data_IF_506733420792
#
_entry.id   IF_506733420792
#
_cell.length_a   1.000
_cell.length_b   1.000
_cell.length_c   1.000
_cell.angle_alpha   90.00
_cell.angle_beta   90.00
_cell.angle_gamma   90.00
#
_symmetry.space_group_name_H-M   'P 1'
#
loop_
_entity.id
_entity.type
_entity.pdbx_description
1 polymer ?
#
# COMPACT_ATOMS: atom_id res chain seq x y z
N UNK A 1 17.78 28.07 36.31
CA UNK A 1 17.41 26.70 36.83
C UNK A 1 15.89 26.05 35.83
N UNK A 2 15.31 27.02 37.01
CA UNK A 2 13.49 26.31 36.83
C UNK A 2 13.22 26.70 35.24
N UNK A 3 13.59 27.49 34.64
CA UNK A 3 12.57 27.95 33.31
C UNK A 3 13.42 26.88 32.41
N UNK A 4 14.68 26.26 32.53
CA UNK A 4 15.12 25.63 31.42
C UNK A 4 14.21 24.27 31.60
N UNK A 5 13.98 23.88 32.65
CA UNK A 5 13.34 22.77 33.06
C UNK A 5 12.31 22.37 33.02
N UNK A 6 11.34 23.83 32.70
CA UNK A 6 9.88 24.20 32.08
C UNK A 6 10.08 23.89 30.33
N UNK A 7 11.10 24.48 30.13
CA UNK A 7 11.34 24.43 28.39
C UNK A 7 11.43 23.00 27.77
N UNK A 8 12.92 22.19 28.63
CA UNK A 8 12.78 21.23 28.38
C UNK A 8 11.28 20.30 28.38
N UNK A 9 10.69 20.24 29.44
CA UNK A 9 9.85 19.23 30.13
C UNK A 9 8.19 19.73 28.93
N UNK A 10 8.03 20.82 28.21
CA UNK A 10 7.13 21.06 27.65
C UNK A 10 7.48 20.43 26.19
N UNK A 11 8.65 20.53 25.94
CA UNK A 11 9.05 19.79 24.69
C UNK A 11 9.58 18.27 24.43
N UNK A 12 9.42 18.07 25.54
CA UNK A 12 9.37 16.26 25.78
C UNK A 12 7.74 15.95 25.57
N UNK A 13 6.72 16.94 26.78
CA UNK A 13 5.68 16.85 26.15
C UNK A 13 4.62 16.80 25.05
N UNK A 14 5.31 17.78 24.13
CA UNK A 14 4.90 17.76 22.94
C UNK A 14 5.08 16.67 22.06
N UNK A 15 6.56 16.27 22.12
CA UNK A 15 7.14 15.34 21.62
C UNK A 15 6.27 13.71 21.69
N UNK A 16 5.67 13.68 22.83
CA UNK A 16 5.59 12.97 23.52
C UNK A 16 3.62 12.61 22.87
N UNK A 17 3.05 13.68 22.96
CA UNK A 17 1.70 13.96 22.04
C UNK A 17 1.86 13.28 20.19
N UNK A 18 2.75 13.91 20.13
CA UNK A 18 3.22 14.48 18.36
C UNK A 18 3.31 12.32 18.15
N UNK A 19 4.20 11.96 19.06
CA UNK A 19 4.21 10.49 18.70
C UNK A 19 2.92 9.25 18.74
N UNK A 20 2.12 9.40 20.60
CA UNK A 20 1.04 9.34 20.25
C UNK A 20 0.70 9.84 18.79
N UNK A 21 -0.30 10.83 18.64
CA UNK A 21 -0.78 11.04 17.58
C UNK A 21 -0.42 10.06 16.13
N UNK A 22 0.54 9.90 16.12
CA UNK A 22 1.12 9.63 14.93
C UNK A 22 0.91 7.83 14.92
N UNK A 23 1.26 7.32 16.41
CA UNK A 23 1.00 6.12 16.14
C UNK A 23 -0.86 5.33 16.19
N UNK A 24 -1.18 6.47 16.84
CA UNK A 24 -2.58 6.22 16.61
C UNK A 24 -3.55 6.20 15.15
N UNK A 25 -3.27 7.22 14.33
CA UNK A 25 -3.10 7.51 13.43
C UNK A 25 -2.66 6.36 12.32
N UNK A 26 -1.68 5.88 12.49
CA UNK A 26 -1.02 4.67 11.99
C UNK A 26 -1.88 3.35 12.22
N UNK A 27 -2.39 3.09 13.62
CA UNK A 27 -3.40 1.99 13.74
C UNK A 27 -4.81 2.02 13.07
N UNK A 28 -5.04 3.07 13.20
CA UNK A 28 -6.62 3.16 12.10
C UNK A 28 -6.17 3.49 11.20
N UNK A 29 -5.29 3.37 9.99
CA UNK A 29 -5.07 3.74 8.76
C UNK A 29 -4.87 2.01 8.75
N UNK A 30 -4.06 1.29 9.62
CA UNK A 30 -3.62 -0.26 8.98
C UNK A 30 -4.70 -0.98 9.67
N UNK A 31 -5.76 -0.85 10.15
CA UNK A 31 -7.39 -1.35 10.61
C UNK A 31 -8.06 -1.27 9.21
N UNK A 32 -7.81 -0.05 8.69
CA UNK A 32 -8.61 0.79 7.75
C UNK A 32 -8.51 -0.64 6.66
N UNK A 33 -7.39 -0.44 5.84
CA UNK A 33 -6.16 -1.23 5.10
C UNK A 33 -6.68 -2.73 5.47
N UNK A 34 -6.80 -3.58 6.48
CA UNK A 34 -7.10 -4.92 7.12
C UNK A 34 -8.18 -4.70 6.22
N UNK A 35 -9.61 -4.30 6.96
CA UNK A 35 -10.59 -4.20 6.56
C UNK A 35 -10.93 -4.02 4.86
N UNK A 36 -9.94 -3.03 4.15
CA UNK A 36 -10.48 -3.38 2.73
C UNK A 36 -9.73 -4.48 1.98
N UNK A 37 -8.54 -4.75 2.66
CA UNK A 37 -7.85 -5.87 2.01
C UNK A 37 -8.77 -7.15 1.64
N UNK A 38 -9.07 -7.03 3.29
CA UNK A 38 -10.14 -8.53 3.69
C UNK A 38 -11.48 -8.54 2.68
N UNK A 39 -11.66 -7.76 2.55
CA UNK A 39 -12.90 -7.22 1.48
C UNK A 39 -12.67 -7.88 0.26
N UNK A 40 -11.46 -7.64 -0.19
CA UNK A 40 -11.16 -8.18 -1.74
C UNK A 40 -10.60 -10.02 -1.41
N UNK A 41 -10.25 -10.20 -0.14
CA UNK A 41 -9.69 -11.54 -0.08
C UNK A 41 -11.03 -12.32 -0.05
N UNK A 42 -11.84 -11.73 0.14
CA UNK A 42 -13.52 -12.84 0.00
C UNK A 42 -14.30 -12.91 -1.12
N UNK A 43 -13.08 -12.17 -2.31
CA UNK A 43 -14.17 -12.53 -3.42
C UNK A 43 -13.46 -14.13 -4.05
N UNK A 44 -14.73 -14.66 -3.85
CA UNK A 44 -13.90 -16.31 -4.30
C UNK A 44 -14.06 -16.48 -6.01
N UNK A 45 -14.42 -15.73 -6.95
CA UNK A 45 -14.27 -15.56 -8.29
C UNK A 45 -12.89 -15.20 -8.75
N UNK A 46 -11.90 -14.65 -7.84
CA UNK A 46 -10.71 -14.21 -7.93
C UNK A 46 -9.47 -15.37 -8.34
N UNK A 47 -9.40 -16.25 -7.57
CA UNK A 47 -9.07 -17.30 -7.90
C UNK A 47 -9.25 -18.13 -9.27
N UNK A 48 -10.03 -18.11 -10.12
CA UNK A 48 -10.67 -18.57 -11.13
C UNK A 48 -10.10 -17.86 -12.17
N UNK A 49 -10.33 -16.20 -12.14
CA UNK A 49 -9.69 -15.49 -13.48
C UNK A 49 -7.75 -15.59 -13.71
N UNK A 50 -7.30 -15.00 -12.13
CA UNK A 50 -5.35 -15.66 -11.76
C UNK A 50 -5.15 -16.53 -12.61
N UNK A 51 -5.99 -17.57 -12.51
CA UNK A 51 -5.05 -18.91 -12.88
C UNK A 51 -5.06 -19.25 -14.33
N UNK A 52 -4.03 -19.03 -14.29
CA UNK A 52 -3.24 -19.10 -16.27
C UNK A 52 -3.89 -20.90 -16.54
N UNK A 53 -4.40 -21.58 -15.71
CA UNK A 53 -5.03 -22.73 -16.17
C UNK A 53 -6.20 -23.12 -16.63
N UNK A 54 -6.84 -21.38 -16.32
CA UNK A 54 -8.41 -21.39 -16.84
C UNK A 54 -8.54 -20.37 -18.52
N UNK A 55 -9.02 -21.06 -19.16
CA UNK A 55 -9.16 -19.89 -20.45
C UNK A 55 -10.30 -19.47 -19.91
N UNK A 56 -10.43 -17.61 -20.43
CA UNK A 56 -11.07 -16.96 -20.51
C UNK A 56 -11.58 -16.43 -21.53
N UNK A 57 -13.06 -16.44 -21.94
CA UNK A 57 -13.54 -15.87 -22.78
C UNK A 57 -13.33 -14.26 -22.76
N UNK A 58 -13.68 -13.80 -24.07
CA UNK A 58 -13.27 -12.18 -23.86
C UNK A 58 -14.60 -11.37 -23.28
N UNK A 59 -15.64 -12.01 -22.80
CA UNK A 59 -16.84 -11.44 -21.89
C UNK A 59 -15.84 -11.39 -20.68
N UNK A 60 -15.45 -12.76 -20.14
CA UNK A 60 -15.01 -13.15 -18.71
C UNK A 60 -13.98 -11.94 -18.22
N UNK A 61 -12.85 -12.21 -19.30
CA UNK A 61 -11.72 -10.84 -19.30
C UNK A 61 -12.15 -9.31 -18.89
N UNK A 62 -13.24 -9.09 -19.80
CA UNK A 62 -13.70 -7.70 -19.44
C UNK A 62 -14.51 -7.84 -18.27
N UNK A 63 -15.74 -8.57 -17.86
CA UNK A 63 -15.88 -8.69 -16.80
C UNK A 63 -14.89 -8.22 -15.57
N UNK A 64 -14.16 -9.41 -15.56
CA UNK A 64 -13.15 -9.35 -14.27
C UNK A 64 -12.46 -8.12 -14.20
N UNK A 65 -11.55 -7.49 -15.41
CA UNK A 65 -11.16 -6.29 -15.33
C UNK A 65 -11.89 -5.27 -14.99
N UNK A 66 -13.05 -4.85 -15.36
CA UNK A 66 -14.11 -4.23 -14.91
C UNK A 66 -14.44 -3.99 -13.59
N UNK A 67 -15.04 -5.30 -12.93
CA UNK A 67 -14.82 -5.68 -11.34
C UNK A 67 -13.74 -5.13 -10.87
N UNK A 68 -12.61 -5.31 -11.01
CA UNK A 68 -10.86 -5.00 -10.52
C UNK A 68 -11.31 -3.59 -10.42
N UNK A 69 -10.81 -2.87 -11.51
CA UNK A 69 -11.30 -1.47 -11.93
C UNK A 69 -12.00 -0.57 -11.01
N UNK A 70 -13.16 -1.24 -10.57
CA UNK A 70 -14.55 -0.76 -10.21
C UNK A 70 -13.78 -0.76 -8.72
N UNK A 71 -13.28 -1.60 -7.96
CA UNK A 71 -13.24 -2.14 -6.63
C UNK A 71 -11.86 -1.30 -6.29
N UNK A 72 -10.82 -1.45 -7.04
CA UNK A 72 -9.32 -0.19 -6.69
C UNK A 72 -10.31 1.15 -6.86
N UNK A 73 -10.91 1.28 -7.89
CA UNK A 73 -11.17 2.74 -8.01
C UNK A 73 -11.96 3.42 -6.15
N UNK A 74 -13.14 2.68 -6.50
CA UNK A 74 -13.51 2.53 -4.56
C UNK A 74 -13.11 2.62 -3.64
N UNK A 75 -11.96 1.76 -3.34
CA UNK A 75 -10.84 1.88 -2.64
C UNK A 75 -10.62 2.97 -2.57
N UNK A 76 -9.54 3.76 -3.69
CA UNK A 76 -9.53 4.93 -3.64
C UNK A 76 -10.71 6.32 -3.47
N UNK A 77 -11.74 6.19 -3.66
CA UNK A 77 -12.94 7.06 -3.74
C UNK A 77 -13.45 6.80 -2.40
N UNK A 78 -13.58 6.09 -1.76
CA UNK A 78 -13.91 5.85 0.11
C UNK A 78 -12.40 6.34 0.66
N UNK A 79 -11.38 6.69 0.12
CA UNK A 79 -10.35 7.03 1.42
C UNK A 79 -9.12 7.49 0.44
N UNK A 80 -9.93 8.63 -0.20
CA UNK A 80 -9.14 9.49 -1.22
C UNK A 80 -7.79 10.17 -0.55
N UNK A 81 -7.28 9.91 0.74
CA UNK A 81 -6.46 10.57 1.58
C UNK A 81 -5.34 9.61 1.98
N UNK A 82 -5.46 7.81 1.31
CA UNK A 82 -5.17 6.91 1.88
C UNK A 82 -4.56 6.56 1.08
N UNK A 83 -5.31 5.84 -0.06
CA UNK A 83 -5.01 5.19 -1.28
C UNK A 83 -3.73 5.69 -1.88
N UNK A 84 -2.98 5.40 -2.40
CA UNK A 84 -2.49 6.14 -3.92
C UNK A 84 -2.62 5.55 -5.29
N UNK A 85 -2.73 3.46 -5.16
CA UNK A 85 -2.58 3.51 -6.22
C UNK A 85 -2.80 1.45 -5.76
N UNK A 86 -3.00 0.85 -7.08
CA UNK A 86 -3.76 -0.40 -6.94
C UNK A 86 -3.25 -1.18 -8.16
N UNK A 87 -2.70 -2.69 -7.84
CA UNK A 87 -2.23 -2.97 -8.89
C UNK A 87 -2.53 -4.90 -8.89
N UNK A 88 -3.18 -5.73 -9.82
CA UNK A 88 -3.07 -6.94 -9.88
C UNK A 88 -2.11 -7.81 -10.56
N UNK A 89 -1.45 -8.52 -10.05
CA UNK A 89 0.09 -9.51 -10.97
C UNK A 89 -1.04 -10.78 -10.97
N UNK A 90 -1.17 -10.93 -12.11
CA UNK A 90 -2.07 -12.81 -12.56
C UNK A 90 -0.78 -13.43 -13.15
N UNK A 91 -1.31 -14.72 -12.78
CA UNK A 91 -0.24 -16.06 -13.82
C UNK A 91 -1.68 -15.57 -14.88
N UNK A 92 -2.46 -15.79 -14.92
CA UNK A 92 -3.38 -15.82 -16.38
C UNK A 92 -2.83 -14.18 -17.28
N UNK A 93 -2.05 -14.63 -18.36
CA UNK A 93 -1.88 -13.69 -19.24
C UNK A 93 -2.81 -13.37 -20.13
N UNK A 94 -3.92 -13.70 -20.27
CA UNK A 94 -5.30 -13.12 -21.06
C UNK A 94 -5.64 -12.20 -20.32
N UNK A 95 -5.00 -11.51 -19.23
CA UNK A 95 -5.94 -10.04 -18.47
C UNK A 95 -4.80 -9.04 -19.02
N UNK A 96 -3.20 -9.29 -18.74
CA UNK A 96 -2.34 -8.53 -18.57
C UNK A 96 -2.67 -7.23 -19.62
N UNK A 97 -2.63 -7.76 -20.71
CA UNK A 97 -2.09 -7.26 -21.98
C UNK A 97 -2.79 -5.85 -22.95
N UNK A 98 -4.33 -6.19 -22.09
CA UNK A 98 -5.53 -5.42 -22.23
C UNK A 98 -5.91 -4.12 -21.40
N UNK A 99 -5.05 -4.04 -20.38
CA UNK A 99 -5.86 -3.26 -19.07
C UNK A 99 -4.60 -2.67 -18.29
N UNK A 100 -5.05 -1.27 -18.01
CA UNK A 100 -3.96 -0.65 -16.70
C UNK A 100 -4.00 -1.16 -15.98
N UNK A 101 -3.01 -1.63 -14.93
CA UNK A 101 -2.88 -1.88 -13.61
C UNK A 101 -3.25 -3.66 -13.38
N UNK A 102 -3.09 -4.29 -14.51
CA UNK A 102 -3.47 -5.16 -15.11
C UNK A 102 -1.41 -6.02 -15.28
N UNK A 103 -0.75 -6.82 -14.71
CA UNK A 103 0.73 -7.12 -14.91
C UNK A 103 0.41 -8.65 -14.80
N UNK A 104 1.83 -8.99 -15.63
CA UNK A 104 2.19 -10.96 -15.14
C UNK A 104 2.67 -10.83 -13.96
N UNK A 105 2.53 -12.05 -13.10
CA UNK A 105 2.99 -12.49 -12.16
C UNK A 105 4.29 -12.79 -11.96
N UNK A 106 4.86 -13.19 -13.31
CA UNK A 106 6.33 -12.86 -13.57
C UNK A 106 6.94 -11.45 -13.70
N UNK A 107 6.18 -11.01 -13.87
CA UNK A 107 6.78 -9.58 -13.65
C UNK A 107 6.95 -8.91 -12.12
N UNK A 108 6.11 -9.36 -11.18
CA UNK A 108 6.18 -9.40 -9.90
C UNK A 108 7.62 -10.32 -9.21
N UNK A 109 7.56 -11.30 -10.09
CA UNK A 109 8.83 -12.75 -9.40
C UNK A 109 9.94 -11.73 -9.95
N UNK A 110 9.99 -10.95 -10.71
CA UNK A 110 11.50 -10.40 -10.82
C UNK A 110 11.77 -9.11 -10.04
N UNK A 111 11.10 -9.08 -9.33
CA UNK A 111 11.10 -7.60 -8.49
C UNK A 111 11.95 -8.41 -7.06
N UNK A 112 13.11 -7.31 -6.50
CA UNK A 112 13.33 -7.54 -5.52
C UNK A 112 13.03 -8.05 -4.09
N UNK A 113 12.32 -7.98 -4.11
CA UNK A 113 10.89 -7.46 -2.77
C UNK A 113 10.12 -9.34 -2.88
N UNK A 114 9.80 -9.82 -3.92
CA UNK A 114 8.88 -10.96 -4.28
C UNK A 114 9.26 -11.82 -3.30
N UNK A 115 10.47 -12.25 -2.75
CA UNK A 115 10.63 -13.54 -1.86
C UNK A 115 10.25 -12.67 -0.56
N UNK A 116 10.13 -11.69 -0.32
CA UNK A 116 9.74 -11.27 1.25
C UNK A 116 8.00 -11.57 1.14
N UNK A 117 7.55 -10.63 -0.06
CA UNK A 117 5.76 -11.35 -0.03
C UNK A 117 5.78 -13.07 -0.29
N UNK A 118 6.21 -14.01 -0.59
CA UNK A 118 6.47 -14.92 -0.45
C UNK A 118 6.43 -16.04 0.71
N UNK A 119 7.08 -15.26 1.53
CA UNK A 119 8.06 -15.88 3.02
C UNK A 119 6.95 -15.96 3.92
N UNK A 120 6.15 -14.80 3.77
CA UNK A 120 4.84 -14.54 4.46
C UNK A 120 4.01 -15.47 4.32
N UNK A 121 3.53 -16.39 6.21
CA UNK A 121 2.80 -17.18 6.16
C UNK A 121 1.14 -16.51 5.47
N UNK A 122 0.65 -15.33 6.22
CA UNK A 122 -0.36 -14.97 5.60
C UNK A 122 -0.77 -14.40 4.53
N UNK A 123 -2.35 -14.38 4.23
CA UNK A 123 -2.15 -13.98 2.76
C UNK A 123 -2.27 -12.63 2.73
N UNK A 124 -2.37 -11.93 3.93
CA UNK A 124 -2.02 -10.59 3.80
C UNK A 124 -0.84 -10.26 4.40
N UNK A 125 0.12 -9.11 3.24
CA UNK A 125 1.25 -9.04 4.04
C UNK A 125 1.94 -7.74 3.83
N UNK A 126 2.74 -6.64 4.74
CA UNK A 126 3.23 -5.44 4.36
C UNK A 126 4.74 -5.58 4.25
N UNK A 127 4.50 -4.92 2.25
CA UNK A 127 6.30 -4.55 2.14
C UNK A 127 6.52 -3.53 3.00
N UNK A 128 8.17 -3.55 2.94
CA UNK A 128 8.74 -2.00 2.97
C UNK A 128 8.50 -0.95 2.45
N UNK A 129 8.85 0.35 3.23
CA UNK A 129 8.28 1.71 2.35
C UNK A 129 9.24 1.64 1.17
N UNK A 130 8.80 2.23 -0.32
CA UNK A 130 9.45 2.62 -1.36
C UNK A 130 8.92 3.37 -1.80
N UNK A 131 9.80 3.92 -3.11
CA UNK A 131 9.44 4.98 -3.65
C UNK A 131 8.56 4.29 -4.70
N UNK A 132 7.21 5.00 -5.03
CA UNK A 132 6.12 4.14 -5.91
C UNK A 132 6.68 3.81 -7.24
N UNK A 133 6.69 2.78 -8.00
CA UNK A 133 7.07 1.94 -8.85
C UNK A 133 5.78 2.58 -9.99
N UNK A 134 4.65 3.16 -9.58
CA UNK A 134 3.36 3.35 -10.42
C UNK A 134 3.01 4.55 -10.12
N UNK A 135 2.77 5.44 -11.57
CA UNK A 135 2.04 7.07 -11.64
C UNK A 135 0.92 6.86 -11.41
N UNK A 136 -0.05 8.15 -10.77
CA UNK A 136 -1.32 8.19 -10.93
C UNK A 136 -0.98 8.96 -12.25
N UNK A 137 -2.26 7.91 -12.80
CA UNK A 137 -2.83 8.52 -14.17
C UNK A 137 -3.93 9.45 -13.81
N UNK A 138 -4.17 9.70 -12.85
CA UNK A 138 -5.40 11.27 -12.50
C UNK A 138 -4.81 12.63 -11.73
N UNK A 139 -3.39 12.49 -12.22
CA UNK A 139 -2.82 14.08 -11.53
C UNK A 139 -2.10 14.40 -12.98
N UNK A 140 -2.88 15.61 -13.57
CA UNK A 140 -2.41 16.38 -14.24
C UNK A 140 -1.23 17.26 -13.75
N UNK A 141 -0.08 16.62 -13.12
CA UNK A 141 1.20 16.88 -12.45
C UNK A 141 1.62 17.82 -13.69
N UNK A 142 1.41 18.06 -15.07
CA UNK A 142 2.17 19.00 -15.85
C UNK A 142 1.68 20.22 -15.96
N UNK A 143 0.90 20.46 -15.08
CA UNK A 143 -0.11 22.05 -14.84
C UNK A 143 0.74 22.43 -13.46
N UNK A 144 1.04 21.63 -12.77
CA UNK A 144 1.74 22.08 -11.42
C UNK A 144 3.45 21.94 -11.70
N UNK A 145 4.37 23.10 -11.99
CA UNK A 145 5.71 23.28 -11.21
C UNK A 145 5.93 22.76 -10.18
N UNK A 146 5.37 21.54 -9.65
CA UNK A 146 5.89 20.68 -8.48
C UNK A 146 6.90 19.79 -8.97
N UNK A 147 8.33 19.83 -8.06
CA UNK A 147 8.81 19.28 -8.37
C UNK A 147 8.51 17.58 -8.12
N UNK A 148 8.79 16.56 -9.17
CA UNK A 148 8.42 15.42 -8.98
C UNK A 148 8.92 14.40 -7.92
N UNK A 149 8.11 14.87 -6.56
CA UNK A 149 8.14 14.42 -5.67
C UNK A 149 8.02 13.11 -5.68
N UNK A 150 8.99 12.41 -5.63
CA UNK A 150 8.89 10.54 -5.60
C UNK A 150 8.37 10.28 -4.25
N UNK A 151 6.65 9.64 -4.88
CA UNK A 151 5.80 9.46 -3.24
C UNK A 151 6.36 8.54 -2.93
N UNK A 152 6.47 8.69 -1.46
CA UNK A 152 6.99 7.25 -0.81
C UNK A 152 5.73 5.98 -0.32
N UNK A 153 5.72 5.08 -0.73
CA UNK A 153 4.12 4.25 0.02
C UNK A 153 4.58 2.53 0.70
N UNK A 154 3.63 2.83 1.38
CA UNK A 154 3.97 0.99 2.42
C UNK A 154 3.09 0.20 1.54
N UNK A 155 3.50 -0.42 0.52
CA UNK A 155 2.83 -1.81 -0.21
C UNK A 155 2.43 -2.49 0.89
N UNK A 156 1.07 -2.85 0.52
CA UNK A 156 0.19 -3.87 1.28
C UNK A 156 -0.05 -5.14 -0.45
N UNK A 157 0.34 -6.49 -0.08
CA UNK A 157 0.00 -7.64 -0.77
C UNK A 157 -0.82 -8.56 -0.37
N UNK A 158 -2.15 -8.43 -0.96
CA UNK A 158 -2.89 -9.74 -1.07
C UNK A 158 -2.40 -10.88 -1.80
N UNK A 159 -2.51 -12.34 -1.43
CA UNK A 159 -1.85 -13.37 -2.25
C UNK A 159 -3.01 -13.95 -1.92
N UNK A 160 -3.04 -14.36 -3.92
CA UNK A 160 -4.33 -15.17 -4.06
C UNK A 160 -3.81 -16.72 -4.48
N UNK A 161 -4.65 -17.62 -3.92
CA UNK A 161 -4.02 -19.04 -4.63
C UNK A 161 -5.06 -19.82 -5.06
N UNK A 162 -4.75 -20.73 -6.04
CA UNK A 162 -5.77 -21.74 -6.45
C UNK A 162 -6.50 -22.53 -4.97
N UNK A 163 -7.76 -22.24 -4.98
CA UNK A 163 -7.98 -23.71 -4.01
C UNK A 163 -7.61 -24.76 -3.97
N UNK A 164 -7.32 -25.41 -5.04
CA UNK A 164 -7.41 -27.13 -5.02
C UNK A 164 -5.49 -27.04 -4.71
N UNK A 165 -4.65 -26.54 -5.59
CA UNK A 165 -3.31 -26.64 -5.57
C UNK A 165 -2.63 -25.59 -4.64
N UNK A 166 -2.79 -24.99 -3.96
CA UNK A 166 -2.44 -23.88 -3.07
C UNK A 166 -1.17 -23.18 -3.92
N UNK A 167 -1.42 -23.39 -5.11
CA UNK A 167 -0.35 -21.71 -5.84
C UNK A 167 -0.61 -21.13 -5.64
N UNK A 168 -0.29 -19.99 -5.96
CA UNK A 168 0.02 -18.56 -5.50
C UNK A 168 -0.52 -18.31 -7.36
N UNK A 169 -1.80 -18.04 -7.26
CA UNK A 169 -1.66 -17.57 -8.88
C UNK A 169 -2.40 -15.92 -9.15
N UNK A 170 -2.05 -14.97 -8.02
CA UNK A 170 -1.70 -14.20 -8.03
C UNK A 170 -1.69 -13.26 -6.99
N UNK A 171 -1.08 -11.80 -7.10
CA UNK A 171 -1.10 -10.95 -5.96
C UNK A 171 -2.08 -9.75 -6.37
N UNK A 172 -2.43 -9.25 -5.41
CA UNK A 172 -3.16 -7.70 -5.36
C UNK A 172 -2.32 -6.89 -4.71
N UNK A 173 -1.84 -5.99 -5.01
CA UNK A 173 -0.86 -4.81 -4.49
C UNK A 173 -1.69 -3.48 -4.41
N UNK A 174 -1.75 -2.90 -3.40
CA UNK A 174 -2.50 -1.75 -2.72
C UNK A 174 -1.34 -0.87 -1.86
N UNK A 175 -1.26 0.81 -2.71
CA UNK A 175 0.04 1.31 -1.86
C UNK A 175 -0.76 2.26 -1.50
N UNK A 176 0.09 2.20 -0.40
CA UNK A 176 -0.68 3.67 0.54
C UNK A 176 0.50 4.86 0.51
N UNK A 177 0.01 6.04 0.88
CA UNK A 177 0.84 7.47 0.76
C UNK A 177 1.98 7.25 2.39
N UNK A 178 2.76 7.10 2.61
CA UNK A 178 3.40 6.82 4.12
C UNK A 178 3.07 7.96 5.01
N UNK A 179 3.01 9.10 4.24
CA UNK A 179 3.20 10.55 4.98
C UNK A 179 1.65 10.50 5.12
N UNK A 180 0.34 10.11 4.70
CA UNK A 180 -1.15 10.42 5.03
C UNK A 180 -1.29 9.29 5.83
N UNK A 181 -0.53 8.28 6.03
CA UNK A 181 -0.57 7.02 6.92
C UNK A 181 -0.04 7.22 8.22
N UNK A 182 0.70 8.05 8.72
CA UNK A 182 1.29 8.25 9.63
C UNK A 182 0.57 9.97 10.05
N UNK A 183 -0.42 10.21 9.41
CA UNK A 183 -1.22 11.27 9.64
C UNK A 183 -0.31 13.26 9.88
N UNK A 184 0.80 12.82 9.09
CA UNK A 184 1.76 14.13 8.82
C UNK A 184 1.27 15.37 8.67
N UNK A 185 -0.12 15.34 7.30
CA UNK A 185 -0.39 16.61 7.60
C UNK A 185 -1.20 17.44 8.59
N UNK A 186 -1.40 16.89 9.21
CA UNK A 186 -1.88 16.72 10.68
C UNK A 186 -1.36 17.21 12.27
N UNK A 187 0.20 16.86 11.65
CA UNK A 187 0.91 16.87 13.06
C UNK A 187 1.54 18.48 13.35
N UNK A 188 1.13 18.77 14.89
CA UNK A 188 1.60 20.10 15.16
C UNK A 188 3.27 20.44 14.59
N UNK A 189 3.03 21.40 13.79
CA UNK A 189 4.27 22.30 13.34
C UNK A 189 5.70 22.02 14.48
N UNK A 190 6.13 20.81 14.42
CA UNK A 190 7.24 20.46 15.33
C UNK A 190 8.30 21.63 14.20
N UNK A 191 9.23 22.51 14.76
CA UNK A 191 10.53 23.21 13.93
C UNK A 191 10.66 21.66 13.37
N UNK A 192 11.49 22.27 11.74
CA UNK A 192 12.39 21.73 11.09
C UNK A 192 13.33 20.65 11.36
N UNK A 193 13.41 20.37 12.49
CA UNK A 193 14.07 18.85 12.56
C UNK A 193 13.93 18.24 13.85
N UNK A 194 13.08 17.43 13.50
CA UNK A 194 12.71 16.16 14.04
C UNK A 194 12.54 15.07 12.92
N UNK A 195 13.51 14.05 13.13
CA UNK A 195 13.72 12.95 12.80
C UNK A 195 12.94 11.40 13.57
N UNK A 196 12.30 10.64 12.67
CA UNK A 196 12.10 9.87 13.21
C UNK A 196 11.82 8.67 12.63
N UNK A 197 11.85 7.47 13.44
CA UNK A 197 11.77 6.07 12.72
C UNK A 197 10.38 5.70 12.80
N UNK A 198 9.86 4.93 11.94
CA UNK A 198 8.78 3.80 12.01
C UNK A 198 9.40 2.87 11.71
N UNK A 199 9.12 1.78 13.10
CA UNK A 199 9.68 0.32 12.87
C UNK A 199 8.38 -0.77 13.23
N UNK A 200 8.59 -1.88 12.94
CA UNK A 200 7.19 -3.00 13.05
C UNK A 200 7.76 -3.37 14.66
N UNK A 201 6.72 -3.84 14.80
CA UNK A 201 6.64 -5.27 16.12
C UNK A 201 8.63 -6.23 16.56
N UNK A 202 8.51 -6.13 15.10
CA UNK A 202 10.33 -6.98 15.24
C UNK A 202 11.26 -6.24 15.77
N UNK A 203 11.32 -4.63 15.62
CA UNK A 203 12.18 -3.74 15.18
C UNK A 203 12.74 -3.56 13.61
N UNK A 204 12.05 -3.98 12.98
CA UNK A 204 12.65 -3.81 11.47
C UNK A 204 11.75 -2.49 11.24
N UNK A 205 13.16 -1.90 10.56
CA UNK A 205 12.50 -0.24 9.79
C UNK A 205 12.28 -0.42 9.05
N UNK A 206 10.70 0.15 9.41
CA UNK A 206 9.63 0.52 7.68
C UNK A 206 9.91 1.72 7.59
N UNK A 207 9.85 3.27 8.26
CA UNK A 207 10.37 3.92 7.53
C UNK A 207 11.09 5.13 8.57
N UNK A 208 11.92 6.37 7.54
CA UNK A 208 12.58 7.25 7.94
C UNK A 208 12.70 8.25 7.71
N UNK A 209 12.38 9.24 8.43
CA UNK A 209 12.93 10.61 7.93
C UNK A 209 14.08 11.50 8.44
N UNK A 210 14.75 12.30 7.48
CA UNK A 210 16.03 12.40 7.90
C UNK A 210 17.30 11.63 6.86
N UNK A 211 18.24 12.35 6.47
CA UNK A 211 18.97 11.63 5.76
C UNK A 211 20.59 11.66 6.71
#
# INVERSE_FOLDING_TARGET
>A
RGFQNSLLNDAQNKLKETLNYMETSMDMNLDTIDAVINELNYRQEFPYFLDEKNVLSEKEQIYFVSSMQEELINIRYLYPNKFYYGAVFSSNNQIKEKYERQYSLEDLKNKPYYNEIIAEKDNISYGMVRNSEFKSSNINIENLNLDKSVIQVLPTYLKVYNLSTRQIVGVIEVDMEITKLVGEDNLPVMGNNVDYLLLDQNNKLIYQTGT
#
